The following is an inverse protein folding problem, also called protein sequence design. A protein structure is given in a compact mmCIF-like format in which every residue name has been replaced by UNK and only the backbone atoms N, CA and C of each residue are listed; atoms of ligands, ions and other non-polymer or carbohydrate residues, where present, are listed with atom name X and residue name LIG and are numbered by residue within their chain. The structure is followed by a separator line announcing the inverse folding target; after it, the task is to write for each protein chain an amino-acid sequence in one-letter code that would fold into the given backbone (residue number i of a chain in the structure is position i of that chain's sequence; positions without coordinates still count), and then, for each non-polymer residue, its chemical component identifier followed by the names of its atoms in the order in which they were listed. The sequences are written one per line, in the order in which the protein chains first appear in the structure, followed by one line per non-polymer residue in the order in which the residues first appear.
data_IF_705292058732
#
_entry.id   IF_705292058732
#
_cell.length_a   1.000
_cell.length_b   1.000
_cell.length_c   1.000
_cell.angle_alpha   90.00
_cell.angle_beta   90.00
_cell.angle_gamma   90.00
#
_symmetry.space_group_name_H-M   'P 1'
#
loop_
_entity.id
_entity.type
_entity.pdbx_description
1 polymer ?
#
# COMPACT_ATOMS: atom_id res chain seq x y z
N UNK A 1 -33.51 22.63 55.37
CA UNK A 1 -33.98 23.28 54.26
C UNK A 1 -32.28 24.34 53.73
N UNK A 2 -32.10 23.96 53.11
CA UNK A 2 -30.40 25.60 52.26
C UNK A 2 -29.47 24.00 51.95
N UNK A 3 -29.51 23.28 51.06
CA UNK A 3 -28.24 23.12 50.29
C UNK A 3 -27.75 24.57 49.86
N UNK A 4 -26.44 24.83 50.21
CA UNK A 4 -25.54 25.81 48.75
C UNK A 4 -24.97 24.81 48.44
N UNK A 5 -25.34 24.78 46.90
CA UNK A 5 -24.23 24.78 45.96
C UNK A 5 -23.24 26.16 45.49
N UNK A 6 -21.80 25.52 45.54
CA UNK A 6 -20.87 26.38 45.44
C UNK A 6 -20.31 25.80 44.54
N UNK A 7 -19.77 26.89 43.17
CA UNK A 7 -19.68 26.88 41.75
C UNK A 7 -17.66 26.27 41.52
N UNK A 8 -17.66 25.32 40.34
CA UNK A 8 -16.69 25.77 39.81
C UNK A 8 -15.61 26.46 39.59
N UNK A 9 -14.54 24.84 39.92
CA UNK A 9 -13.19 25.66 39.47
C UNK A 9 -13.07 24.90 38.11
N UNK A 10 -12.88 25.86 36.86
CA UNK A 10 -12.27 25.52 35.75
C UNK A 10 -11.01 25.16 35.68
N UNK A 11 -10.63 24.08 35.39
CA UNK A 11 -8.94 23.81 35.74
C UNK A 11 -8.72 23.85 34.20
N UNK A 12 -8.15 24.61 33.86
CA UNK A 12 -7.35 25.22 32.30
C UNK A 12 -6.37 23.52 31.58
N UNK A 13 -6.92 22.82 31.07
CA UNK A 13 -5.94 21.82 30.47
C UNK A 13 -4.97 22.73 29.79
N UNK A 14 -3.98 22.73 30.17
CA UNK A 14 -2.86 22.90 28.99
C UNK A 14 -2.77 22.04 28.01
N UNK A 15 -2.92 22.57 26.73
CA UNK A 15 -2.45 22.31 25.51
C UNK A 15 -1.17 22.52 25.27
N UNK A 16 -0.72 20.71 25.73
CA UNK A 16 0.97 20.64 24.92
C UNK A 16 0.71 19.70 23.42
N UNK A 17 1.72 20.16 22.69
CA UNK A 17 1.35 19.17 21.77
C UNK A 17 2.61 18.22 21.86
N UNK A 18 2.98 16.80 21.96
CA UNK A 18 4.34 15.99 21.72
C UNK A 18 4.05 15.22 20.80
N UNK A 19 4.40 15.87 19.28
CA UNK A 19 4.78 14.89 18.47
C UNK A 19 5.92 14.07 18.37
N UNK A 20 5.79 13.23 19.13
CA UNK A 20 6.76 12.12 19.14
C UNK A 20 7.06 11.34 17.84
N UNK A 21 7.74 12.59 16.70
CA UNK A 21 8.44 11.84 15.70
C UNK A 21 9.58 10.78 15.62
N UNK A 22 8.63 9.39 15.35
CA UNK A 22 8.90 8.08 16.31
C UNK A 22 9.70 7.85 14.94
N UNK A 23 10.96 8.41 14.58
CA UNK A 23 12.48 8.08 13.64
C UNK A 23 12.28 6.32 13.31
N UNK A 24 11.30 6.15 12.50
CA UNK A 24 11.58 4.39 12.52
C UNK A 24 13.11 4.55 11.38
N UNK A 25 14.16 4.13 12.05
CA UNK A 25 15.55 3.64 11.18
C UNK A 25 15.11 2.97 9.63
N UNK A 26 14.72 3.44 8.83
CA UNK A 26 14.94 2.95 8.03
C UNK A 26 15.84 2.04 7.83
N UNK A 27 15.31 0.30 7.99
CA UNK A 27 16.23 -0.99 7.69
C UNK A 27 16.67 -1.13 6.84
N UNK A 28 17.74 -0.80 6.56
CA UNK A 28 18.57 -1.03 4.93
C UNK A 28 18.65 -2.81 5.03
N UNK A 29 18.29 -3.59 5.28
CA UNK A 29 18.09 -4.84 5.18
C UNK A 29 17.03 -5.49 4.21
N UNK A 30 17.04 -5.12 2.83
CA UNK A 30 16.35 -6.05 2.04
C UNK A 30 17.09 -5.79 0.64
N UNK A 31 18.25 -5.63 0.87
CA UNK A 31 19.35 -5.93 -0.65
C UNK A 31 19.60 -7.10 -0.87
N UNK A 32 18.73 -8.37 -0.88
CA UNK A 32 19.63 -9.52 -1.23
C UNK A 32 18.21 -10.57 -1.80
N UNK A 33 17.63 -10.36 -2.77
CA UNK A 33 17.29 -12.14 -3.49
C UNK A 33 16.73 -12.21 -4.66
N UNK A 34 17.01 -11.04 -5.27
CA UNK A 34 17.25 -11.03 -6.74
C UNK A 34 18.93 -10.57 -7.45
N UNK A 35 19.85 -11.41 -7.21
CA UNK A 35 20.75 -11.52 -8.21
C UNK A 35 20.80 -12.31 -9.00
N UNK A 36 20.02 -12.97 -10.12
CA UNK A 36 20.53 -13.91 -11.03
C UNK A 36 20.52 -12.52 -12.18
N UNK A 37 21.64 -13.24 -13.49
CA UNK A 37 21.83 -12.59 -14.16
C UNK A 37 20.93 -11.75 -15.12
N UNK A 38 21.18 -10.40 -15.79
CA UNK A 38 21.92 -10.19 -17.14
C UNK A 38 22.40 -8.87 -17.42
N UNK A 39 23.82 -8.84 -17.52
CA UNK A 39 24.76 -7.99 -18.27
C UNK A 39 23.72 -7.76 -19.27
N UNK A 40 23.09 -6.35 -20.27
CA UNK A 40 23.54 -5.51 -21.01
C UNK A 40 23.11 -4.78 -21.40
N UNK A 41 23.70 -3.44 -22.10
CA UNK A 41 22.93 -2.04 -22.10
C UNK A 41 21.34 -1.65 -22.83
N UNK A 42 21.41 -0.10 -22.30
CA UNK A 42 20.33 0.46 -23.11
C UNK A 42 18.98 0.37 -22.08
N UNK A 43 19.31 2.07 -21.51
CA UNK A 43 18.04 2.78 -20.82
C UNK A 43 16.76 2.87 -21.06
N UNK A 44 16.92 2.06 -22.37
CA UNK A 44 15.36 1.74 -23.01
C UNK A 44 14.47 0.65 -22.70
N UNK A 45 15.45 -0.62 -22.42
CA UNK A 45 14.65 -1.50 -22.23
C UNK A 45 14.58 -1.94 -20.77
N UNK A 46 14.91 -0.82 -19.83
CA UNK A 46 14.46 -1.24 -18.21
C UNK A 46 13.39 -0.99 -18.05
N UNK A 47 13.01 0.14 -18.55
CA UNK A 47 11.29 0.48 -18.59
C UNK A 47 10.56 -0.88 -18.86
N UNK A 48 10.64 -1.51 -19.82
CA UNK A 48 9.83 -2.85 -20.78
C UNK A 48 10.31 -3.85 -19.59
N UNK A 49 11.21 -3.70 -19.03
CA UNK A 49 11.50 -4.82 -17.77
C UNK A 49 10.83 -4.87 -16.73
N UNK A 50 10.55 -3.18 -16.26
CA UNK A 50 10.00 -3.33 -14.95
C UNK A 50 8.50 -3.14 -14.89
N UNK A 51 8.09 -2.94 -16.29
CA UNK A 51 6.03 -3.03 -16.38
C UNK A 51 6.17 -4.26 -16.55
N UNK A 52 6.63 -5.13 -17.29
CA UNK A 52 6.40 -6.62 -17.41
C UNK A 52 6.43 -7.34 -16.19
N UNK A 53 7.79 -6.96 -15.17
CA UNK A 53 7.74 -7.39 -13.69
C UNK A 53 6.77 -7.26 -12.87
N UNK A 54 5.84 -5.78 -13.25
CA UNK A 54 4.32 -5.29 -12.72
C UNK A 54 3.11 -6.44 -13.10
N UNK A 55 3.55 -6.93 -14.24
CA UNK A 55 2.43 -7.50 -15.01
C UNK A 55 2.09 -8.59 -14.41
N UNK A 56 3.50 -9.26 -14.25
CA UNK A 56 3.56 -10.60 -13.72
C UNK A 56 3.10 -10.66 -12.53
N UNK A 57 4.32 -9.81 -11.11
CA UNK A 57 3.89 -9.75 -10.00
C UNK A 57 2.03 -9.61 -9.68
N UNK A 58 1.22 -8.39 -10.56
CA UNK A 58 0.12 -8.38 -10.02
C UNK A 58 -0.93 -9.52 -10.61
N UNK A 59 -0.42 -10.31 -11.65
CA UNK A 59 -1.17 -12.00 -12.11
C UNK A 59 -0.72 -12.68 -11.09
N UNK A 60 0.41 -12.59 -9.79
CA UNK A 60 0.86 -13.61 -8.89
C UNK A 60 -0.41 -13.32 -8.32
N UNK A 61 -0.20 -12.04 -7.85
CA UNK A 61 -1.08 -11.54 -6.39
C UNK A 61 -2.50 -10.43 -6.68
N UNK A 62 -2.89 -9.96 -7.35
CA UNK A 62 -4.20 -9.78 -7.50
C UNK A 62 -5.26 -10.25 -7.60
N UNK A 63 -5.12 -11.74 -7.95
CA UNK A 63 -6.56 -12.77 -8.14
C UNK A 63 -7.55 -12.06 -7.03
N UNK A 64 -8.80 -12.71 -7.05
CA UNK A 64 -9.20 -12.40 -8.58
C UNK A 64 -9.31 -11.55 -9.74
N UNK A 65 -8.83 -10.37 -9.19
CA UNK A 65 -9.24 -9.48 -10.67
C UNK A 65 -8.30 -9.65 -11.65
N UNK A 66 -6.94 -10.06 -11.80
CA UNK A 66 -6.11 -10.03 -12.38
C UNK A 66 -5.80 -11.22 -12.55
N UNK A 67 -6.03 -11.85 -13.57
CA UNK A 67 -6.36 -13.35 -13.96
C UNK A 67 -4.73 -14.72 -14.68
N UNK A 68 -5.03 -12.96 -15.54
CA UNK A 68 -4.04 -13.43 -16.85
C UNK A 68 -3.04 -11.57 -17.39
N UNK A 69 -2.29 -11.89 -18.27
CA UNK A 69 -1.61 -10.39 -18.39
C UNK A 69 -2.08 -9.16 -19.24
N UNK A 70 -3.34 -9.82 -19.95
CA UNK A 70 -4.02 -8.68 -20.26
C UNK A 70 -5.21 -8.21 -19.12
N UNK A 71 -5.84 -8.87 -18.18
CA UNK A 71 -6.14 -8.53 -17.47
C UNK A 71 -5.17 -7.33 -16.30
N UNK A 72 -3.99 -7.76 -16.33
CA UNK A 72 -3.24 -6.64 -15.64
C UNK A 72 -3.07 -5.69 -16.10
N UNK A 73 -2.61 -5.48 -17.60
CA UNK A 73 -2.57 -4.19 -18.65
C UNK A 73 -3.79 -3.57 -18.52
N UNK A 74 -5.16 -4.04 -18.53
CA UNK A 74 -6.11 -3.36 -18.67
C UNK A 74 -6.68 -2.94 -17.04
N UNK A 75 -5.79 -3.26 -15.72
CA UNK A 75 -5.92 -2.62 -14.73
C UNK A 75 -4.82 -1.10 -14.66
N UNK A 76 -3.51 -0.95 -15.05
CA UNK A 76 -2.31 -0.56 -15.82
C UNK A 76 -2.81 0.50 -16.23
N UNK A 77 -4.00 0.09 -17.59
CA UNK A 77 -4.15 1.37 -18.73
C UNK A 77 -5.22 1.88 -17.36
N UNK A 78 -6.33 1.12 -17.11
CA UNK A 78 -7.44 1.70 -16.26
C UNK A 78 -7.21 3.26 -15.43
N UNK A 79 -5.67 2.49 -14.08
CA UNK A 79 -5.06 3.42 -13.52
C UNK A 79 -4.66 4.83 -14.61
N UNK A 80 -3.79 4.66 -15.40
CA UNK A 80 -3.00 5.77 -16.14
C UNK A 80 -4.24 6.57 -16.99
N UNK A 81 -5.61 6.33 -17.41
CA UNK A 81 -6.23 7.21 -18.70
C UNK A 81 -7.51 7.16 -18.16
N UNK A 82 -8.01 7.14 -16.53
CA UNK A 82 -9.32 6.78 -15.62
C UNK A 82 -8.41 7.74 -14.71
N UNK A 83 -7.55 7.52 -13.68
CA UNK A 83 -7.13 8.10 -12.78
C UNK A 83 -6.02 9.15 -12.55
N UNK A 84 -5.23 9.15 -14.12
CA UNK A 84 -4.01 10.11 -14.25
C UNK A 84 -2.89 9.68 -13.43
N UNK A 85 -2.77 8.19 -13.04
CA UNK A 85 -1.67 7.76 -11.89
C UNK A 85 -1.27 6.16 -12.55
N UNK A 86 0.35 6.60 -12.12
CA UNK A 86 1.08 5.43 -12.59
C UNK A 86 1.27 4.01 -11.38
N UNK A 87 1.11 2.83 -11.50
CA UNK A 87 1.49 1.87 -10.62
C UNK A 87 2.97 1.69 -10.41
N UNK A 88 3.48 2.01 -9.39
CA UNK A 88 4.82 1.33 -9.03
C UNK A 88 4.93 0.02 -8.35
N UNK A 89 5.89 -1.20 -9.01
CA UNK A 89 6.22 -2.08 -8.51
C UNK A 89 6.41 -2.21 -7.17
N UNK A 90 7.08 -1.59 -6.76
CA UNK A 90 7.63 -1.91 -5.21
C UNK A 90 6.65 -1.06 -4.10
N UNK A 91 5.80 0.44 -5.01
CA UNK A 91 4.63 0.45 -4.04
C UNK A 91 3.37 -0.32 -3.73
N UNK A 92 3.54 -1.61 -5.11
CA UNK A 92 2.42 -2.91 -5.27
C UNK A 92 3.03 -3.21 -3.70
N UNK A 93 3.87 -3.55 -3.59
CA UNK A 93 4.96 -4.79 -2.67
C UNK A 93 4.31 -3.79 -1.44
N UNK A 94 4.92 -3.08 -0.97
CA UNK A 94 4.72 -2.65 0.32
C UNK A 94 3.25 -2.67 0.65
N UNK A 95 2.47 -2.11 -0.50
CA UNK A 95 0.90 -1.64 0.22
C UNK A 95 0.16 -2.67 0.38
N UNK A 96 0.49 -4.18 -0.46
CA UNK A 96 0.02 -5.46 -0.39
C UNK A 96 0.47 -6.04 1.22
N UNK A 97 1.76 -5.87 1.60
CA UNK A 97 2.60 -6.33 2.73
C UNK A 97 1.86 -5.74 3.81
N UNK A 98 1.83 -4.78 3.93
CA UNK A 98 1.14 -3.17 4.82
C UNK A 98 -0.34 -3.88 4.66
N UNK A 99 -0.91 -4.46 3.69
CA UNK A 99 -2.37 -4.51 4.23
C UNK A 99 -2.55 -6.29 4.51
N UNK A 100 -1.81 -7.08 3.92
CA UNK A 100 -1.57 -8.26 4.80
C UNK A 100 -1.02 -8.39 6.05
N UNK A 101 -0.31 -7.81 6.76
CA UNK A 101 0.21 -7.36 7.90
C UNK A 101 -0.96 -7.15 8.99
N UNK A 102 -2.19 -6.18 8.48
CA UNK A 102 -3.35 -5.35 9.45
C UNK A 102 -4.27 -6.32 8.92
N UNK A 103 -4.25 -7.34 7.96
CA UNK A 103 -5.50 -8.30 8.15
C UNK A 103 -5.14 -9.49 9.29
N UNK A 104 -3.50 -9.49 9.45
CA UNK A 104 -3.07 -10.71 9.97
C UNK A 104 -3.43 -9.81 11.57
N UNK A 105 -3.06 -8.91 12.21
CA UNK A 105 -3.19 -8.34 13.60
C UNK A 105 -4.53 -8.47 13.75
N UNK A 106 -5.22 -8.43 12.56
CA UNK A 106 -6.92 -8.16 13.25
C UNK A 106 -7.94 -9.45 13.54
N UNK A 107 -7.22 -10.50 12.20
CA UNK A 107 -7.70 -12.02 12.82
C UNK A 107 -6.66 -13.03 13.06
N UNK A 108 -5.53 -12.65 13.36
CA UNK A 108 -4.86 -13.52 14.74
C UNK A 108 -4.64 -14.51 13.11
N UNK A 109 -4.16 -14.97 11.91
CA UNK A 109 -4.22 -16.05 11.11
C UNK A 109 -5.31 -17.28 10.95
N UNK A 110 -6.57 -16.42 11.96
CA UNK A 110 -7.86 -17.12 11.93
C UNK A 110 -8.37 -17.77 10.51
N UNK A 111 -8.32 -16.44 9.31
CA UNK A 111 -8.82 -16.17 8.31
C UNK A 111 -8.04 -16.50 7.74
N UNK A 112 -7.79 -16.74 6.31
CA UNK A 112 -6.71 -16.69 4.89
C UNK A 112 -6.85 -15.41 4.56
N UNK A 113 -5.63 -14.52 4.14
CA UNK A 113 -5.96 -13.10 3.81
C UNK A 113 -6.64 -13.29 2.26
N UNK A 114 -7.38 -12.69 1.85
CA UNK A 114 -8.06 -12.22 0.79
C UNK A 114 -8.30 -11.12 0.14
N UNK A 115 -8.13 -10.93 -1.45
CA UNK A 115 -8.49 -9.61 -1.85
C UNK A 115 -9.67 -9.04 -1.77
N UNK A 116 -10.09 -8.03 -1.48
CA UNK A 116 -11.48 -7.66 -1.91
C UNK A 116 -12.66 -7.66 -3.26
N UNK A 117 -13.74 -8.54 -2.86
CA UNK A 117 -14.35 -9.36 -3.81
C UNK A 117 -14.91 -8.22 -5.00
N UNK A 118 -14.94 -6.95 -4.57
CA UNK A 118 -15.87 -5.68 -5.11
C UNK A 118 -14.70 -5.18 -5.48
N UNK A 119 -14.81 -4.41 -6.94
CA UNK A 119 -14.42 -2.97 -7.50
C UNK A 119 -13.42 -2.30 -6.34
N UNK A 120 -14.70 -1.51 -6.35
CA UNK A 120 -13.78 -0.05 -4.91
C UNK A 120 -13.14 -1.30 -3.80
N UNK A 121 -13.17 -1.74 -3.58
CA UNK A 121 -12.11 -2.43 -2.58
C UNK A 121 -10.67 -2.58 -2.88
N UNK A 122 -10.87 -3.18 -3.90
CA UNK A 122 -9.58 -3.22 -5.02
C UNK A 122 -8.81 -2.24 -5.66
N UNK A 123 -9.72 -1.09 -6.02
CA UNK A 123 -9.30 0.44 -6.69
C UNK A 123 -8.57 0.78 -5.46
N UNK A 124 -8.68 0.80 -4.37
CA UNK A 124 -8.43 1.46 -3.35
C UNK A 124 -6.89 0.96 -2.97
N UNK A 125 -6.69 -0.05 -3.01
CA UNK A 125 -5.43 -0.78 -3.13
C UNK A 125 -4.61 -0.47 -4.44
N UNK A 126 -5.32 -0.60 -5.84
CA UNK A 126 -4.82 0.57 -6.68
C UNK A 126 -4.64 1.74 -6.58
N UNK A 127 -5.07 2.45 -5.76
CA UNK A 127 -4.59 3.94 -5.97
C UNK A 127 -3.56 4.05 -4.38
N UNK A 128 -3.36 3.16 -3.53
CA UNK A 128 -2.64 3.32 -2.55
C UNK A 128 -0.80 2.37 -3.56
N UNK A 129 -1.05 2.23 -4.43
CA UNK A 129 -0.22 1.56 -5.18
C UNK A 129 0.51 2.33 -5.95
N UNK A 130 -0.04 3.56 -6.38
CA UNK A 130 0.06 4.21 -7.30
C UNK A 130 0.34 5.85 -7.17
N UNK A 131 1.09 6.44 -7.73
CA UNK A 131 1.79 8.11 -7.97
C UNK A 131 0.77 8.64 -9.09
N UNK A 132 0.43 9.85 -8.92
CA UNK A 132 -0.19 11.05 -9.73
C UNK A 132 0.73 10.90 -10.82
N UNK A 133 -0.05 11.20 -12.50
CA UNK A 133 1.03 10.44 -13.39
C UNK A 133 1.45 12.63 -13.86
#
# INVERSE_FOLDING_TARGET
QRTMWTSATLALNPVAPAVRAAHHKRSRRHRARYAGAVKAGDDAGEALSEEQALIQWMCDNYRPWVKDKEGAVKCINFMKEKEGRMIKLEKAEEVLESVKADHKKQYQDRIPFELPKLWPGFQLILYRSSDPL
#
